data_IF_842828955329
#
_entry.id   IF_842828955329
#
_cell.length_a   1.000
_cell.length_b   1.000
_cell.length_c   1.000
_cell.angle_alpha   90.00
_cell.angle_beta   90.00
_cell.angle_gamma   90.00
#
_symmetry.space_group_name_H-M   'P 1'
#
loop_
_entity.id
_entity.type
_entity.pdbx_description
1 polymer ?
#
# COMPACT_ATOMS: atom_id res chain seq x y z
N UNK A 1 -11.22 58.54 -84.74
CA UNK A 1 -9.43 57.77 -84.13
C UNK A 1 -9.79 56.95 -82.95
N UNK A 2 -10.55 56.14 -82.96
CA UNK A 2 -9.60 55.02 -83.16
C UNK A 2 -8.46 54.72 -82.27
N UNK A 3 -8.83 53.80 -81.10
CA UNK A 3 -7.68 52.81 -80.47
C UNK A 3 -8.37 51.75 -79.47
N UNK A 4 -9.09 50.30 -80.47
CA UNK A 4 -9.12 49.42 -80.27
C UNK A 4 -7.80 48.61 -79.11
N UNK A 5 -8.54 48.12 -77.98
CA UNK A 5 -7.46 47.36 -76.99
C UNK A 5 -8.31 46.27 -76.98
N UNK A 6 -8.21 45.27 -77.58
CA UNK A 6 -8.19 43.40 -77.54
C UNK A 6 -7.39 43.22 -76.89
N UNK A 7 -6.89 42.19 -76.19
CA UNK A 7 -5.88 41.39 -75.89
C UNK A 7 -5.97 40.68 -74.26
N UNK A 8 -6.49 39.75 -73.66
CA UNK A 8 -5.71 38.48 -73.13
C UNK A 8 -5.73 38.28 -71.82
N UNK A 9 -6.30 37.08 -71.54
CA UNK A 9 -6.10 36.07 -70.64
C UNK A 9 -6.85 36.32 -68.77
N UNK A 10 -7.40 35.27 -68.72
CA UNK A 10 -7.93 34.76 -67.53
C UNK A 10 -7.11 33.89 -66.40
N UNK A 11 -8.09 34.12 -65.56
CA UNK A 11 -8.27 33.21 -64.83
C UNK A 11 -9.18 33.21 -63.26
N UNK A 12 -10.64 33.08 -62.99
CA UNK A 12 -11.38 32.86 -62.18
C UNK A 12 -10.68 31.26 -61.42
N UNK A 13 -10.22 31.53 -60.35
CA UNK A 13 -10.70 30.30 -59.09
C UNK A 13 -11.92 30.02 -58.42
N UNK A 14 -12.75 29.25 -59.14
CA UNK A 14 -13.84 28.75 -58.21
C UNK A 14 -13.31 28.09 -56.67
N UNK A 15 -13.78 28.67 -56.09
CA UNK A 15 -13.79 28.20 -54.76
C UNK A 15 -15.14 28.22 -53.82
N UNK A 16 -14.91 26.37 -53.83
CA UNK A 16 -16.72 26.11 -53.02
C UNK A 16 -17.25 27.23 -51.91
N UNK A 17 -18.22 26.71 -51.98
CA UNK A 17 -18.91 27.33 -50.74
C UNK A 17 -18.73 25.68 -49.60
N UNK A 18 -17.99 27.06 -48.52
CA UNK A 18 -17.68 26.13 -47.25
C UNK A 18 -19.12 26.67 -46.43
N UNK A 19 -20.12 26.07 -46.90
CA UNK A 19 -21.64 26.10 -45.73
C UNK A 19 -20.82 25.77 -44.23
N UNK A 20 -20.99 26.54 -43.26
CA UNK A 20 -20.25 26.50 -42.03
C UNK A 20 -20.72 25.48 -41.48
N UNK A 21 -20.23 24.60 -41.38
CA UNK A 21 -20.15 23.33 -40.32
C UNK A 21 -20.59 24.07 -38.97
N UNK A 22 -21.65 23.82 -38.57
CA UNK A 22 -21.02 23.88 -36.73
C UNK A 22 -20.40 23.06 -35.94
N UNK A 23 -19.43 23.50 -34.99
CA UNK A 23 -18.40 23.42 -34.62
C UNK A 23 -18.64 22.46 -33.41
N UNK A 24 -18.62 20.95 -33.21
CA UNK A 24 -19.26 20.24 -32.33
C UNK A 24 -18.46 20.53 -30.97
N UNK A 25 -19.31 20.49 -29.96
CA UNK A 25 -18.38 20.61 -28.40
C UNK A 25 -17.18 19.58 -28.58
N UNK A 26 -16.32 20.12 -28.39
CA UNK A 26 -15.14 19.36 -28.00
C UNK A 26 -15.04 18.86 -26.85
N UNK A 27 -15.17 17.33 -26.61
CA UNK A 27 -15.14 16.79 -25.77
C UNK A 27 -14.26 16.27 -24.76
N UNK A 28 -13.15 17.48 -25.29
CA UNK A 28 -12.19 17.67 -23.87
C UNK A 28 -12.06 18.57 -22.93
N UNK A 29 -12.83 19.22 -23.03
CA UNK A 29 -13.16 20.43 -21.83
C UNK A 29 -14.04 19.58 -21.11
N UNK A 30 -13.49 19.27 -19.73
CA UNK A 30 -13.59 19.30 -18.47
C UNK A 30 -15.25 19.76 -17.90
N UNK A 31 -16.04 19.27 -17.90
CA UNK A 31 -17.45 20.05 -17.52
C UNK A 31 -17.18 20.57 -16.33
N UNK A 32 -17.46 21.95 -16.29
CA UNK A 32 -17.39 23.10 -15.35
C UNK A 32 -18.60 21.94 -14.02
N UNK A 33 -18.41 22.21 -12.37
CA UNK A 33 -19.23 20.88 -11.91
C UNK A 33 -20.47 21.98 -11.46
N UNK A 34 -21.25 21.12 -12.14
CA UNK A 34 -22.54 21.67 -12.29
C UNK A 34 -22.99 22.34 -10.80
N UNK A 35 -23.36 23.21 -10.34
CA UNK A 35 -23.47 23.91 -8.69
C UNK A 35 -24.82 23.42 -8.49
N UNK A 36 -24.68 22.18 -7.44
CA UNK A 36 -25.12 21.43 -6.76
C UNK A 36 -26.34 22.50 -6.05
N UNK A 37 -27.52 23.43 -5.91
CA UNK A 37 -28.46 23.50 -5.23
C UNK A 37 -28.99 22.18 -3.67
N UNK A 38 -28.39 21.49 -3.70
CA UNK A 38 -28.47 20.64 -2.88
C UNK A 38 -27.95 21.55 -1.70
N UNK A 39 -29.44 21.14 -0.24
CA UNK A 39 -28.26 21.62 1.00
C UNK A 39 -27.43 20.35 1.28
N UNK A 40 -25.97 21.18 1.46
CA UNK A 40 -24.57 20.34 1.98
C UNK A 40 -25.08 19.89 3.06
N UNK A 41 -25.72 18.89 3.59
CA UNK A 41 -26.05 18.07 4.84
C UNK A 41 -24.75 17.62 4.85
N UNK A 42 -24.31 18.30 6.10
CA UNK A 42 -22.68 17.98 6.66
C UNK A 42 -21.90 17.22 7.02
N UNK A 43 -21.59 16.39 6.77
CA UNK A 43 -21.49 14.50 6.58
C UNK A 43 -20.51 14.70 8.31
N UNK A 44 -19.92 15.55 8.03
CA UNK A 44 -19.14 15.59 9.52
C UNK A 44 -19.76 15.71 10.96
N UNK A 45 -20.65 16.30 10.59
CA UNK A 45 -21.55 16.80 11.68
C UNK A 45 -22.60 15.56 12.62
N UNK A 46 -23.24 15.17 11.18
CA UNK A 46 -23.83 13.98 11.45
C UNK A 46 -23.05 12.53 11.74
N UNK A 47 -21.54 12.73 11.21
CA UNK A 47 -20.45 11.60 11.32
C UNK A 47 -19.81 11.59 13.02
N UNK A 48 -19.92 12.72 13.78
CA UNK A 48 -19.64 13.04 14.88
C UNK A 48 -20.84 11.92 15.97
N UNK A 49 -21.73 12.94 15.72
CA UNK A 49 -22.91 12.40 16.45
C UNK A 49 -23.51 11.05 16.56
N UNK A 50 -23.02 10.38 15.26
CA UNK A 50 -23.64 8.99 14.67
C UNK A 50 -22.31 8.25 15.78
N UNK A 51 -21.02 8.14 16.04
CA UNK A 51 -20.00 7.76 16.68
C UNK A 51 -20.19 8.48 17.70
N UNK A 52 -21.03 9.24 18.31
CA UNK A 52 -21.03 9.31 20.16
C UNK A 52 -22.56 8.79 20.24
N UNK A 53 -23.53 8.55 19.18
CA UNK A 53 -24.67 7.40 19.40
C UNK A 53 -24.09 5.94 19.55
N UNK A 54 -23.19 5.51 18.57
CA UNK A 54 -22.34 4.27 18.81
C UNK A 54 -22.31 3.94 19.99
N UNK A 55 -21.50 4.67 20.61
CA UNK A 55 -20.34 4.62 21.72
C UNK A 55 -21.50 4.65 22.65
N UNK A 56 -22.88 5.19 22.70
CA UNK A 56 -23.76 5.62 23.78
C UNK A 56 -24.53 4.12 23.97
N UNK A 57 -25.00 3.64 22.47
CA UNK A 57 -25.92 2.82 22.36
C UNK A 57 -25.17 1.29 22.80
N UNK A 58 -23.72 1.08 22.51
CA UNK A 58 -22.64 -0.11 22.43
C UNK A 58 -22.79 -0.19 23.96
N UNK A 59 -22.58 0.58 24.99
CA UNK A 59 -22.57 0.35 25.98
C UNK A 59 -23.49 -0.05 26.88
N UNK A 60 -23.47 -0.67 28.00
CA UNK A 60 -24.71 -1.23 28.93
C UNK A 60 -25.51 -0.04 29.35
N UNK A 61 -24.80 1.00 29.83
CA UNK A 61 -24.96 2.01 29.98
C UNK A 61 -26.85 2.32 30.17
N UNK A 62 -26.72 2.21 28.37
CA UNK A 62 -28.26 3.29 27.89
C UNK A 62 -29.45 1.87 28.30
N UNK A 63 -29.01 1.09 28.84
CA UNK A 63 -29.98 0.07 29.15
C UNK A 63 -30.23 0.45 30.92
N UNK A 64 -29.48 0.43 31.78
CA UNK A 64 -29.67 1.50 32.48
C UNK A 64 -30.47 2.40 33.02
N UNK A 65 -30.11 3.27 32.04
CA UNK A 65 -30.73 4.55 32.43
C UNK A 65 -32.28 4.22 31.80
N UNK A 66 -32.44 3.87 30.72
CA UNK A 66 -33.83 3.58 30.10
C UNK A 66 -34.93 3.21 31.83
N UNK A 67 -33.96 1.82 31.35
CA UNK A 67 -34.92 1.21 33.07
C UNK A 67 -35.03 2.03 34.19
N UNK A 68 -34.37 3.16 34.35
CA UNK A 68 -34.52 4.02 35.37
C UNK A 68 -35.71 4.95 35.32
N UNK A 69 -35.99 5.61 33.68
CA UNK A 69 -36.49 6.23 33.39
C UNK A 69 -38.01 5.68 33.56
N UNK A 70 -37.92 4.35 32.97
CA UNK A 70 -39.25 3.38 32.92
C UNK A 70 -39.99 3.50 34.29
N UNK A 71 -39.08 2.94 35.29
CA UNK A 71 -39.26 3.24 36.90
C UNK A 71 -39.92 4.08 37.35
N UNK A 72 -38.73 5.37 36.94
CA UNK A 72 -39.55 6.67 37.59
C UNK A 72 -40.99 7.37 37.38
N UNK A 73 -40.93 6.47 35.95
CA UNK A 73 -42.35 7.20 35.27
C UNK A 73 -43.33 6.19 36.29
N UNK A 74 -43.20 5.30 36.06
CA UNK A 74 -44.19 4.33 36.78
C UNK A 74 -44.61 4.52 38.30
N UNK A 75 -43.04 4.77 39.03
CA UNK A 75 -43.57 5.25 40.43
C UNK A 75 -44.18 6.59 40.48
N UNK A 76 -43.72 7.59 39.71
CA UNK A 76 -44.71 8.73 39.66
C UNK A 76 -46.21 8.38 39.69
N UNK A 77 -46.81 8.04 38.49
CA UNK A 77 -47.76 7.82 38.14
C UNK A 77 -48.63 6.71 39.44
N UNK A 78 -48.04 5.88 40.04
CA UNK A 78 -48.38 4.90 41.23
C UNK A 78 -48.45 5.79 42.52
N UNK A 79 -47.27 6.75 43.05
CA UNK A 79 -47.24 7.43 43.72
C UNK A 79 -48.33 8.58 44.28
N UNK A 80 -48.33 9.15 42.53
CA UNK A 80 -48.85 10.76 42.46
C UNK A 80 -50.44 10.21 43.25
N UNK A 81 -51.37 11.02 43.53
CA UNK A 81 -52.61 11.60 44.03
C UNK A 81 -53.86 11.23 42.82
N UNK A 82 -54.88 10.27 43.04
CA UNK A 82 -55.80 10.36 41.78
C UNK A 82 -56.08 11.85 40.94
N UNK A 83 -55.62 12.95 41.61
CA UNK A 83 -55.95 14.33 40.74
C UNK A 83 -54.73 14.34 39.81
N UNK A 84 -53.55 13.72 40.41
CA UNK A 84 -52.51 13.93 39.17
C UNK A 84 -52.16 12.89 38.40
N UNK A 85 -53.17 11.87 38.27
CA UNK A 85 -52.54 10.63 37.86
C UNK A 85 -52.79 10.81 36.27
N UNK A 86 -51.14 11.33 35.73
CA UNK A 86 -51.16 11.74 34.38
C UNK A 86 -50.88 10.00 33.83
N UNK A 87 -51.39 9.06 33.76
CA UNK A 87 -51.17 7.72 33.23
C UNK A 87 -51.49 6.81 34.18
N UNK A 88 -53.24 6.38 34.48
CA UNK A 88 -53.45 5.58 35.25
C UNK A 88 -53.34 4.32 34.32
N UNK A 89 -52.92 3.03 34.95
CA UNK A 89 -53.21 1.34 34.54
C UNK A 89 -53.81 1.50 33.54
N UNK A 90 -54.21 1.63 32.69
CA UNK A 90 -52.63 0.29 31.50
C UNK A 90 -51.94 0.94 31.39
N UNK A 91 -51.22 2.16 31.66
CA UNK A 91 -50.05 3.22 31.35
C UNK A 91 -50.15 3.50 29.86
N UNK A 92 -51.01 4.35 28.82
CA UNK A 92 -51.54 4.17 28.01
C UNK A 92 -50.47 5.12 27.07
N UNK A 93 -49.81 6.09 27.69
CA UNK A 93 -48.97 7.29 27.25
C UNK A 93 -47.48 6.46 27.37
N UNK A 94 -47.21 5.66 28.26
CA UNK A 94 -45.85 4.68 28.26
C UNK A 94 -45.82 3.79 27.15
N UNK A 95 -46.85 3.87 26.88
CA UNK A 95 -46.94 2.40 25.34
C UNK A 95 -47.31 3.01 24.31
N UNK A 96 -47.64 4.47 24.63
CA UNK A 96 -47.54 5.39 22.83
C UNK A 96 -46.18 5.79 22.62
N UNK A 97 -45.67 6.19 23.66
CA UNK A 97 -44.21 7.02 23.85
C UNK A 97 -42.81 5.84 23.20
N UNK A 98 -43.23 4.25 24.03
CA UNK A 98 -42.62 2.99 23.81
C UNK A 98 -42.56 2.83 22.17
N UNK A 99 -43.89 2.84 21.82
CA UNK A 99 -43.98 2.63 20.44
C UNK A 99 -43.53 3.18 19.00
N UNK A 100 -43.55 4.40 19.74
CA UNK A 100 -43.44 5.39 19.15
C UNK A 100 -41.80 5.93 18.85
N UNK A 101 -41.15 5.57 20.07
CA UNK A 101 -40.17 5.05 20.15
C UNK A 101 -39.56 4.39 19.11
N UNK A 102 -39.60 3.08 18.91
CA UNK A 102 -38.99 2.14 18.32
C UNK A 102 -39.64 2.63 16.69
N UNK A 103 -40.51 3.01 16.64
CA UNK A 103 -40.91 3.66 15.57
C UNK A 103 -39.59 4.27 14.65
N UNK A 104 -39.59 5.65 15.39
CA UNK A 104 -38.32 6.34 14.99
C UNK A 104 -36.86 5.74 15.74
N UNK A 105 -36.91 5.01 16.18
CA UNK A 105 -35.45 3.98 16.02
C UNK A 105 -34.95 3.27 14.90
N UNK A 106 -36.28 2.74 14.10
CA UNK A 106 -35.53 2.26 12.83
C UNK A 106 -35.24 3.01 11.77
N UNK A 107 -35.22 3.93 11.35
CA UNK A 107 -34.94 4.85 10.51
C UNK A 107 -33.79 5.37 10.78
N UNK A 108 -33.31 5.56 12.08
CA UNK A 108 -32.21 6.01 12.45
C UNK A 108 -31.23 5.16 12.57
N UNK A 109 -31.46 4.32 13.13
CA UNK A 109 -30.53 3.01 12.96
C UNK A 109 -29.86 2.92 11.68
N UNK A 110 -31.09 2.27 10.57
CA UNK A 110 -30.50 2.64 9.37
C UNK A 110 -30.07 3.66 8.56
N UNK A 111 -30.10 4.63 8.99
CA UNK A 111 -29.29 5.73 8.20
C UNK A 111 -27.66 5.25 8.82
N UNK A 112 -27.38 5.26 10.16
CA UNK A 112 -26.34 4.71 11.14
C UNK A 112 -25.76 3.55 10.57
N UNK A 113 -26.30 2.75 9.79
CA UNK A 113 -25.89 1.47 9.23
C UNK A 113 -25.32 1.70 7.75
N UNK A 114 -25.84 2.28 7.46
CA UNK A 114 -25.58 2.67 5.66
C UNK A 114 -24.03 3.34 5.79
N UNK A 115 -24.34 4.02 6.94
CA UNK A 115 -22.40 5.02 6.76
C UNK A 115 -21.40 3.85 7.65
N UNK A 116 -21.58 3.32 8.42
CA UNK A 116 -20.74 1.94 8.93
C UNK A 116 -20.68 1.11 7.59
N UNK A 117 -21.47 0.46 6.72
CA UNK A 117 -21.21 0.07 6.00
C UNK A 117 -20.64 0.97 4.45
N UNK A 118 -20.57 1.90 4.13
CA UNK A 118 -19.71 2.59 3.71
C UNK A 118 -18.06 2.80 4.02
N UNK A 119 -18.37 2.98 5.14
CA UNK A 119 -16.50 2.88 5.80
C UNK A 119 -16.10 1.78 5.49
N UNK A 120 -16.81 0.33 6.25
CA UNK A 120 -16.06 -0.53 5.77
C UNK A 120 -15.98 -0.92 4.50
N UNK A 121 -16.84 -0.63 3.27
CA UNK A 121 -16.27 -0.81 2.00
C UNK A 121 -15.07 -0.32 2.16
N UNK A 122 -14.51 1.12 2.81
CA UNK A 122 -14.06 1.56 2.00
C UNK A 122 -11.78 1.33 2.94
N UNK A 123 -12.62 0.56 3.81
CA UNK A 123 -11.81 0.00 4.92
C UNK A 123 -11.34 -1.46 3.84
N UNK A 124 -12.52 -2.33 3.48
CA UNK A 124 -12.38 -3.26 3.01
C UNK A 124 -11.46 -2.82 1.75
N UNK A 125 -11.79 -2.21 0.83
CA UNK A 125 -10.53 -2.03 -0.63
C UNK A 125 -9.38 -1.33 -0.31
N UNK A 126 -9.35 -0.59 0.86
CA UNK A 126 -7.70 -0.33 1.30
C UNK A 126 -7.20 -1.65 1.58
N UNK A 127 -7.66 -2.11 2.27
CA UNK A 127 -6.94 -3.76 3.01
C UNK A 127 -6.67 -4.70 1.37
N UNK A 128 -7.34 -4.74 0.85
CA UNK A 128 -7.14 -5.22 -0.38
C UNK A 128 -5.93 -5.15 -1.31
N UNK A 129 -5.91 -3.79 -1.43
CA UNK A 129 -5.00 -2.80 -2.11
C UNK A 129 -3.65 -3.80 -0.76
N UNK A 130 -3.42 -3.51 0.45
CA UNK A 130 -2.45 -3.23 0.76
C UNK A 130 -1.99 -4.99 1.21
N UNK A 131 -2.80 -5.95 0.84
CA UNK A 131 -2.55 -7.70 0.60
C UNK A 131 -2.36 -7.67 -0.63
N UNK A 132 -2.43 -7.13 -1.59
CA UNK A 132 -1.93 -7.09 -3.15
C UNK A 132 -0.67 -6.74 -3.02
N UNK A 133 0.13 -5.37 -2.44
CA UNK A 133 1.26 -4.96 -2.20
C UNK A 133 2.12 -6.09 -1.45
N UNK A 134 1.46 -6.34 -0.48
CA UNK A 134 2.27 -7.37 0.51
C UNK A 134 2.62 -9.06 -0.05
N UNK A 135 1.62 -9.32 -1.17
CA UNK A 135 1.95 -10.34 -1.75
C UNK A 135 2.84 -10.20 -2.74
N UNK A 136 3.07 -9.03 -3.47
CA UNK A 136 3.82 -8.24 -4.66
C UNK A 136 5.47 -8.14 -3.84
N UNK A 137 5.48 -8.17 -2.78
CA UNK A 137 6.57 -7.87 -2.03
C UNK A 137 7.05 -8.77 -1.41
N UNK A 138 6.69 -10.06 -0.95
CA UNK A 138 6.50 -11.07 -0.69
C UNK A 138 7.31 -12.02 -1.75
N UNK A 139 6.84 -11.69 -3.37
CA UNK A 139 7.07 -12.39 -4.44
C UNK A 139 8.23 -11.63 -4.64
N UNK A 140 8.65 -10.29 -4.36
CA UNK A 140 9.96 -9.81 -5.21
C UNK A 140 11.06 -10.73 -3.78
N UNK A 141 11.13 -10.45 -2.98
CA UNK A 141 11.84 -10.63 -1.56
C UNK A 141 12.09 -12.37 -1.88
N UNK A 142 11.17 -13.19 -2.23
CA UNK A 142 11.83 -14.39 -2.87
C UNK A 142 12.43 -14.40 -3.72
N UNK A 143 11.95 -13.83 -4.84
CA UNK A 143 13.11 -13.97 -5.85
C UNK A 143 14.58 -13.02 -5.87
N UNK A 144 14.52 -12.09 -4.87
CA UNK A 144 15.89 -11.05 -4.35
C UNK A 144 17.03 -12.23 -3.29
N UNK A 145 15.90 -13.06 -2.45
CA UNK A 145 16.72 -14.43 -2.00
C UNK A 145 17.25 -15.12 -2.55
N UNK A 146 16.17 -15.77 -3.85
CA UNK A 146 16.49 -17.02 -4.85
C UNK A 146 17.82 -16.34 -5.66
N UNK A 147 18.60 -15.06 -5.84
CA UNK A 147 18.94 -14.69 -6.54
C UNK A 147 20.41 -14.45 -5.75
N UNK A 148 19.78 -13.99 -4.40
CA UNK A 148 21.58 -14.17 -3.57
C UNK A 148 21.69 -15.39 -3.20
N UNK A 149 20.90 -16.40 -3.38
CA UNK A 149 21.45 -17.64 -3.04
C UNK A 149 21.98 -18.29 -3.94
N UNK A 150 21.49 -18.18 -5.68
CA UNK A 150 22.30 -18.30 -6.76
C UNK A 150 23.97 -17.85 -6.30
N UNK A 151 23.64 -16.28 -6.28
CA UNK A 151 24.78 -15.49 -6.36
C UNK A 151 26.47 -15.83 -5.62
N UNK A 152 25.68 -16.05 -3.87
CA UNK A 152 26.33 -16.65 -3.14
C UNK A 152 26.85 -18.27 -3.08
N UNK A 153 25.83 -19.14 -3.99
CA UNK A 153 26.46 -19.92 -4.01
C UNK A 153 27.36 -20.48 -5.41
N UNK A 154 27.64 -19.83 -6.20
CA UNK A 154 28.83 -19.25 -7.44
C UNK A 154 30.05 -19.01 -6.50
N UNK A 155 29.81 -18.15 -5.15
CA UNK A 155 31.02 -17.40 -4.89
C UNK A 155 31.70 -17.99 -3.75
N UNK A 156 30.19 -18.62 -2.92
CA UNK A 156 30.82 -19.62 -1.85
C UNK A 156 30.85 -21.23 -2.71
N UNK A 157 31.44 -21.53 -3.45
CA UNK A 157 31.38 -23.17 -3.49
C UNK A 157 32.81 -23.58 -2.91
N UNK A 158 32.41 -24.72 -2.32
CA UNK A 158 33.23 -25.53 -1.07
C UNK A 158 34.84 -25.52 -2.19
N UNK A 159 34.93 -25.17 -3.01
CA UNK A 159 35.83 -25.30 -4.40
C UNK A 159 36.66 -23.95 -4.31
N UNK A 160 36.09 -23.26 -4.55
CA UNK A 160 36.63 -21.97 -3.77
C UNK A 160 37.60 -21.17 -2.40
N UNK A 161 36.85 -21.64 -1.38
CA UNK A 161 37.17 -21.66 0.00
C UNK A 161 38.11 -22.40 0.36
N UNK A 162 38.35 -23.81 -0.37
CA UNK A 162 39.28 -25.00 -0.17
C UNK A 162 40.33 -24.18 -1.05
N UNK A 163 40.40 -23.77 -2.26
CA UNK A 163 41.72 -23.19 -2.72
C UNK A 163 42.18 -21.63 -2.44
N UNK A 164 41.08 -20.86 -1.33
CA UNK A 164 41.83 -19.73 -0.73
C UNK A 164 42.64 -20.57 0.54
N UNK A 165 41.75 -21.30 0.95
CA UNK A 165 42.96 -21.86 2.35
C UNK A 165 43.83 -22.55 1.95
N UNK A 166 43.92 -23.38 0.74
CA UNK A 166 45.11 -24.27 0.12
C UNK A 166 46.17 -22.89 -0.18
N UNK A 167 45.74 -22.26 -0.53
CA UNK A 167 46.99 -21.01 -0.88
C UNK A 167 47.81 -20.20 0.19
N UNK A 168 46.68 -19.49 1.07
CA UNK A 168 47.07 -19.04 2.52
C UNK A 168 48.26 -19.99 3.47
N UNK A 169 47.64 -21.16 3.06
CA UNK A 169 48.32 -22.42 4.13
C UNK A 169 49.60 -22.09 3.40
N UNK A 170 49.66 -22.75 1.85
CA UNK A 170 50.71 -22.33 0.94
C UNK A 170 51.67 -21.23 1.29
N UNK A 171 50.99 -20.07 1.34
CA UNK A 171 51.64 -18.82 1.62
C UNK A 171 52.92 -18.87 3.08
N UNK A 172 51.82 -19.21 3.96
CA UNK A 172 52.46 -19.38 5.43
C UNK A 172 53.67 -20.58 5.49
N UNK A 173 53.35 -21.92 4.45
CA UNK A 173 54.48 -22.79 4.41
C UNK A 173 55.73 -22.18 3.76
N UNK A 174 55.65 -21.30 2.46
CA UNK A 174 56.86 -20.80 1.79
C UNK A 174 57.38 -20.14 2.48
N UNK A 175 56.74 -18.95 3.72
CA UNK A 175 57.65 -18.15 4.47
C UNK A 175 57.88 -18.80 5.61
N UNK A 176 57.72 -19.81 6.66
CA UNK A 176 58.13 -21.33 7.11
C UNK A 176 59.53 -21.64 6.71
N UNK A 177 59.26 -22.04 5.59
CA UNK A 177 60.49 -22.93 4.65
C UNK A 177 61.64 -22.04 3.99
N UNK A 178 61.47 -20.89 3.63
CA UNK A 178 62.26 -20.03 3.34
C UNK A 178 63.46 -19.35 4.54
N UNK A 179 62.59 -19.66 5.66
CA UNK A 179 63.47 -19.43 7.37
C UNK A 179 64.64 -20.65 7.21
N UNK A 180 64.37 -22.01 6.93
CA UNK A 180 64.61 -23.28 6.70
C UNK A 180 66.54 -23.21 6.03
N UNK A 181 65.85 -22.79 4.80
CA UNK A 181 66.91 -23.00 4.11
C UNK A 181 68.10 -21.90 4.24
N UNK A 182 68.18 -20.72 4.53
CA UNK A 182 68.94 -20.30 5.29
C UNK A 182 69.94 -20.91 6.11
N UNK A 183 69.72 -21.95 6.99
CA UNK A 183 70.59 -22.29 7.63
C UNK A 183 71.20 -23.54 7.53
N UNK A 184 71.38 -24.19 6.06
CA UNK A 184 71.74 -25.44 6.12
C UNK A 184 73.00 -25.77 4.84
N UNK A 185 73.80 -24.73 4.55
CA UNK A 185 75.02 -25.05 3.41
C UNK A 185 76.03 -24.66 3.58
N UNK A 186 76.82 -25.91 4.20
CA UNK A 186 77.92 -26.10 4.24
C UNK A 186 78.98 -26.45 3.04
N UNK A 187 79.67 -26.09 2.23
CA UNK A 187 80.44 -26.94 1.04
C UNK A 187 81.49 -27.84 1.31
N UNK A 188 81.40 -28.88 0.95
CA UNK A 188 82.65 -29.58 0.93
C UNK A 188 83.34 -29.58 -0.27
N UNK A 189 84.80 -29.67 0.05
CA UNK A 189 86.11 -29.27 -0.77
C UNK A 189 86.47 -30.79 -1.48
N UNK A 190 86.69 -30.61 -3.07
CA UNK A 190 87.22 -31.61 -4.07
C UNK A 190 88.76 -31.21 -3.78
N UNK A 191 89.39 -32.46 -4.22
CA UNK A 191 90.61 -33.06 -3.79
C UNK A 191 90.98 -33.37 -5.25
N UNK A 192 92.09 -32.70 -6.35
CA UNK A 192 92.68 -33.45 -7.50
C UNK A 192 93.68 -33.79 -7.55
N UNK A 193 93.45 -35.14 -8.41
CA UNK A 193 95.07 -35.88 -8.50
C UNK A 193 95.65 -35.89 -10.01
N UNK A 194 97.18 -35.37 -10.42
CA UNK A 194 98.04 -34.90 -11.44
C UNK A 194 97.88 -36.58 -12.58
N UNK A 195 98.45 -36.03 -13.66
CA UNK A 195 99.03 -37.27 -14.46
C UNK A 195 100.29 -37.23 -14.58
N UNK A 196 101.07 -38.65 -14.52
CA UNK A 196 102.06 -39.45 -14.87
C UNK A 196 102.46 -39.65 -16.10
N UNK A 197 103.55 -40.15 -16.63
CA UNK A 197 103.96 -40.01 -17.99
C UNK A 197 104.83 -41.23 -18.00
N UNK A 198 105.25 -42.09 -19.18
CA UNK A 198 106.11 -42.40 -19.57
C UNK A 198 106.60 -44.22 -19.70
N UNK A 199 106.79 -44.91 -20.50
CA UNK A 199 107.99 -45.58 -20.35
C UNK A 199 106.91 -46.68 -20.90
N UNK A 200 107.06 -47.74 -22.18
CA UNK A 200 108.28 -47.87 -23.13
C UNK A 200 108.80 -49.57 -22.68
N UNK A 201 109.22 -50.70 -23.57
CA UNK A 201 109.78 -52.11 -23.58
C UNK A 201 108.58 -52.86 -23.72
N UNK A 202 108.68 -53.83 -24.40
CA UNK A 202 108.47 -55.38 -25.07
C UNK A 202 106.99 -55.74 -25.80
#
# INVERSE_FOLDING_TARGET
>A
MAAERDGARERLPAGATAAGRPRTPRLDQPRPPKRRLLPEWDPEAFGRLSESVARFLGTGRFIVWMTFVIILWVLWNVSAPKELRFDEYPFIFLTLALSLQASYAAPLILLAQNRQDDRDRVNLEQDRKQNERSIADTEYLTREIAALRIGLGEVATRDWIRSELQDMVKEMEARQNGHKDQHGSFPAMRAERPPGRDADDR
#
